data_IF_029374878476
#
_entry.id   IF_029374878476
#
_cell.length_a   1.000
_cell.length_b   1.000
_cell.length_c   1.000
_cell.angle_alpha   90.00
_cell.angle_beta   90.00
_cell.angle_gamma   90.00
#
_symmetry.space_group_name_H-M   'P 1'
#
loop_
_entity.id
_entity.type
_entity.pdbx_description
1 polymer ?
#
# COMPACT_ATOMS: atom_id res chain seq x y z
N UNK A 1 6.36 -4.67 11.35
CA UNK A 1 6.51 -5.55 12.25
C UNK A 1 5.96 -5.46 13.76
N UNK A 2 6.80 -4.53 14.74
CA UNK A 2 6.23 -4.47 15.82
C UNK A 2 4.81 -4.02 16.03
N UNK A 3 4.44 -3.30 15.08
CA UNK A 3 2.83 -2.89 15.29
C UNK A 3 1.73 -3.82 14.77
N UNK A 4 2.64 -4.79 14.25
CA UNK A 4 1.55 -5.95 13.93
C UNK A 4 1.81 -6.89 15.26
N UNK A 5 2.24 -6.81 15.61
CA UNK A 5 2.37 -7.64 17.60
C UNK A 5 1.87 -6.82 18.18
N UNK A 6 1.80 -5.53 18.26
CA UNK A 6 1.45 -4.35 19.17
C UNK A 6 -0.51 -4.59 18.96
N UNK A 7 -0.49 -4.77 17.35
CA UNK A 7 -1.90 -4.95 16.73
C UNK A 7 -2.81 -6.53 17.47
N UNK A 8 -2.27 -7.50 17.76
CA UNK A 8 -2.66 -8.52 17.73
C UNK A 8 -3.18 -8.32 19.77
N UNK A 9 -2.57 -7.74 20.17
CA UNK A 9 -2.68 -8.02 21.63
C UNK A 9 -3.92 -6.50 22.11
N UNK A 10 -3.30 -5.30 21.44
CA UNK A 10 -4.17 -3.98 21.72
C UNK A 10 -4.28 -3.36 20.62
N UNK A 11 -5.80 -3.55 19.55
CA UNK A 11 -5.83 -3.09 18.64
C UNK A 11 -5.65 -1.42 17.97
N UNK A 12 -5.88 -0.64 19.37
CA UNK A 12 -6.32 0.58 19.13
C UNK A 12 -4.67 1.30 19.01
N UNK A 13 -3.75 0.70 19.60
CA UNK A 13 -2.30 1.33 19.84
C UNK A 13 -1.90 0.43 18.88
N UNK A 14 -1.73 -1.17 17.95
CA UNK A 14 -1.57 -1.25 16.98
C UNK A 14 -1.69 -0.17 15.76
N UNK A 15 -2.87 0.08 15.56
CA UNK A 15 -3.02 1.23 14.61
C UNK A 15 -2.45 2.33 14.56
N UNK A 16 -2.18 2.92 15.88
CA UNK A 16 -1.69 3.85 16.51
C UNK A 16 0.20 3.46 16.01
N UNK A 17 0.50 2.77 16.30
CA UNK A 17 1.82 2.73 16.39
C UNK A 17 2.59 2.20 14.32
N UNK A 18 1.47 1.37 14.25
CA UNK A 18 1.13 1.60 12.12
C UNK A 18 1.39 2.63 11.50
N UNK A 19 0.58 3.72 12.03
CA UNK A 19 0.70 5.49 11.63
C UNK A 19 1.82 5.89 11.79
N UNK A 20 2.39 5.72 12.89
CA UNK A 20 3.80 6.27 13.40
C UNK A 20 5.04 5.53 12.58
N UNK A 21 5.18 4.31 12.54
CA UNK A 21 5.88 3.44 11.51
C UNK A 21 5.85 4.08 10.08
N UNK A 22 4.55 4.71 9.41
CA UNK A 22 4.67 5.07 8.33
C UNK A 22 5.60 6.15 8.15
N UNK A 23 4.99 7.14 9.29
CA UNK A 23 5.68 8.58 8.94
C UNK A 23 7.12 8.52 9.31
N UNK A 24 7.69 7.39 10.09
CA UNK A 24 8.99 7.58 10.33
C UNK A 24 10.01 7.30 9.11
N UNK A 25 9.33 6.24 8.56
CA UNK A 25 9.57 5.44 7.61
C UNK A 25 9.67 6.49 5.56
N UNK A 26 8.74 7.26 6.18
CA UNK A 26 9.07 8.85 4.82
C UNK A 26 10.12 9.52 5.56
N UNK A 27 10.56 9.56 6.45
CA UNK A 27 11.47 10.68 7.02
C UNK A 27 13.18 9.88 6.62
N UNK A 28 13.04 8.47 7.29
CA UNK A 28 14.92 8.34 6.36
C UNK A 28 14.16 8.38 5.08
N UNK A 29 13.67 8.32 4.13
CA UNK A 29 13.76 8.01 3.00
C UNK A 29 14.38 9.81 2.60
N UNK A 30 13.71 10.70 3.07
CA UNK A 30 13.80 12.28 3.17
C UNK A 30 15.45 12.29 3.09
N UNK A 31 15.81 12.14 4.67
CA UNK A 31 17.41 11.79 5.20
C UNK A 31 18.59 11.66 4.43
N UNK A 32 17.81 10.21 3.43
CA UNK A 32 18.80 9.71 2.70
C UNK A 32 19.19 10.47 1.67
N UNK A 33 17.96 11.03 0.50
CA UNK A 33 17.63 12.33 -0.51
C UNK A 33 18.69 13.63 0.50
N UNK A 34 18.36 14.03 1.81
CA UNK A 34 19.17 15.29 1.79
C UNK A 34 20.79 14.87 1.95
N UNK A 35 21.11 13.67 2.50
CA UNK A 35 22.48 13.70 2.59
C UNK A 35 23.44 12.73 1.91
N UNK A 36 22.92 12.62 0.39
CA UNK A 36 23.41 12.30 -0.77
C UNK A 36 23.47 10.60 -0.35
N UNK A 37 22.96 9.79 0.31
CA UNK A 37 23.43 8.55 0.87
C UNK A 37 22.22 7.58 0.35
N UNK A 38 21.50 7.76 -0.49
CA UNK A 38 20.70 6.67 -1.17
C UNK A 38 21.19 5.62 -2.00
N UNK A 39 20.78 4.37 -1.95
CA UNK A 39 21.50 3.39 -2.84
C UNK A 39 20.33 2.87 -3.11
N UNK A 40 20.90 1.85 -4.33
CA UNK A 40 19.89 1.18 -5.29
C UNK A 40 19.27 -0.33 -4.34
N UNK A 41 20.38 -0.65 -3.92
CA UNK A 41 20.12 -1.58 -2.87
C UNK A 41 18.67 -1.48 -1.96
N UNK A 42 19.41 -0.62 -0.65
CA UNK A 42 18.72 0.15 0.00
C UNK A 42 16.87 0.72 -0.24
N UNK A 43 16.35 1.52 -1.17
CA UNK A 43 15.55 1.95 -1.63
C UNK A 43 14.57 0.67 -2.58
N UNK A 44 15.02 -0.69 -2.50
CA UNK A 44 14.47 -1.84 -2.95
C UNK A 44 14.33 -2.59 -1.83
N UNK A 45 14.82 -2.66 -1.01
CA UNK A 45 14.88 -3.18 0.55
C UNK A 45 14.07 -2.69 1.15
N UNK A 46 14.23 -1.58 1.67
CA UNK A 46 13.28 -1.09 2.02
C UNK A 46 11.46 -1.14 1.45
N UNK A 47 11.12 -0.75 0.21
CA UNK A 47 10.42 -1.09 -0.47
C UNK A 47 9.95 -2.59 -0.49
N UNK A 48 10.65 -3.62 -0.31
CA UNK A 48 10.24 -5.16 0.45
C UNK A 48 9.61 -5.61 1.73
N UNK A 49 10.44 -4.69 2.28
CA UNK A 49 10.34 -4.71 3.73
C UNK A 49 8.69 -4.51 4.24
N UNK A 50 8.38 -3.24 3.45
CA UNK A 50 6.60 -2.65 3.36
C UNK A 50 6.31 -3.21 3.19
N UNK A 51 6.03 -4.45 2.01
CA UNK A 51 5.18 -5.13 1.59
C UNK A 51 4.81 -6.77 2.90
N UNK A 52 6.19 -6.83 3.61
CA UNK A 52 6.21 -7.65 4.48
C UNK A 52 5.13 -7.15 5.50
N UNK A 53 5.69 -5.71 6.09
CA UNK A 53 5.03 -5.24 7.37
C UNK A 53 3.52 -4.61 6.87
N UNK A 54 2.78 -4.53 5.79
CA UNK A 54 1.54 -4.49 5.80
C UNK A 54 0.79 -5.73 5.51
N UNK A 55 1.25 -7.12 5.13
CA UNK A 55 0.95 -7.98 4.85
C UNK A 55 0.56 -8.23 6.39
N UNK A 56 1.80 -8.43 7.46
CA UNK A 56 1.56 -8.92 8.66
C UNK A 56 1.09 -8.18 9.65
N UNK A 57 0.52 -6.85 9.36
CA UNK A 57 -0.38 -5.96 10.06
C UNK A 57 -1.96 -6.83 9.33
N UNK A 58 -2.06 -6.45 8.57
CA UNK A 58 -3.06 -7.22 7.77
C UNK A 58 -3.43 -8.79 8.82
N UNK A 59 -2.92 -9.47 8.28
CA UNK A 59 -3.06 -10.81 8.88
C UNK A 59 -2.85 -10.93 10.53
N UNK A 60 -2.87 -9.84 11.56
CA UNK A 60 -2.86 -9.70 12.90
C UNK A 60 -4.48 -9.28 12.88
N UNK A 61 -4.67 -7.97 12.19
CA UNK A 61 -6.20 -8.09 11.76
C UNK A 61 -7.14 -8.89 11.92
N UNK A 62 -6.94 -10.10 10.73
CA UNK A 62 -7.50 -10.75 10.38
C UNK A 62 -8.29 -11.85 11.63
N UNK A 63 -7.10 -12.28 12.74
CA UNK A 63 -7.39 -12.26 14.01
C UNK A 63 -8.48 -12.40 14.26
N UNK A 64 -9.32 -10.83 14.41
CA UNK A 64 -10.21 -10.18 14.58
C UNK A 64 -11.78 -10.62 13.80
N UNK A 65 -11.62 -11.05 12.73
CA UNK A 65 -12.95 -11.65 12.13
C UNK A 65 -12.77 -13.24 11.98
N UNK A 66 -14.35 -13.46 11.51
CA UNK A 66 -14.35 -14.85 11.66
C UNK A 66 -13.72 -15.34 9.87
N UNK A 67 -13.49 -16.62 10.28
CA UNK A 67 -13.25 -17.79 9.35
C UNK A 67 -13.77 -17.28 7.79
N UNK A 68 -15.32 -17.60 7.97
CA UNK A 68 -16.31 -17.06 7.11
C UNK A 68 -15.48 -15.62 6.08
N UNK A 69 -14.83 -14.90 6.72
CA UNK A 69 -14.92 -13.66 6.27
C UNK A 69 -13.21 -13.55 5.62
N UNK A 70 -12.18 -14.68 5.48
CA UNK A 70 -11.13 -15.05 5.16
C UNK A 70 -10.81 -14.38 3.32
N UNK A 71 -11.76 -15.15 2.65
CA UNK A 71 -11.90 -14.58 1.23
C UNK A 71 -11.83 -12.95 0.91
N UNK A 72 -12.44 -12.17 1.95
CA UNK A 72 -12.34 -10.26 1.81
C UNK A 72 -11.05 -10.01 2.37
N UNK A 73 -10.56 -11.32 3.36
CA UNK A 73 -9.13 -10.40 3.72
C UNK A 73 -8.20 -10.98 3.17
N UNK A 74 -8.23 -12.17 2.37
CA UNK A 74 -7.16 -12.50 1.43
C UNK A 74 -7.34 -11.60 0.05
N UNK A 75 -8.46 -11.20 -0.61
CA UNK A 75 -8.93 -9.42 -1.33
C UNK A 75 -8.27 -7.81 -1.21
N UNK A 76 -8.48 -8.00 0.38
CA UNK A 76 -7.53 -6.92 0.56
C UNK A 76 -5.92 -6.72 0.66
N UNK A 77 -5.77 -7.99 1.10
CA UNK A 77 -4.59 -8.28 1.31
C UNK A 77 -3.46 -8.28 -0.17
N UNK A 78 -3.95 -8.88 -0.70
CA UNK A 78 -3.44 -8.99 -2.38
C UNK A 78 -3.76 -7.46 -3.26
N UNK A 79 -4.96 -6.71 -3.04
CA UNK A 79 -5.16 -5.64 -3.56
C UNK A 79 -4.18 -4.92 -3.07
N UNK A 80 -3.75 -4.65 -1.58
CA UNK A 80 -2.96 -3.95 -0.83
C UNK A 80 -1.62 -4.07 -1.46
N UNK A 81 -1.12 -4.88 -2.01
CA UNK A 81 0.13 -5.74 -2.64
C UNK A 81 0.49 -5.07 -3.74
N UNK A 82 -0.60 -5.84 -4.79
CA UNK A 82 -1.01 -5.25 -6.35
C UNK A 82 -0.95 -3.65 -6.40
N UNK A 83 -1.49 -2.89 -5.52
CA UNK A 83 -1.48 -1.33 -5.60
C UNK A 83 0.64 -0.86 -5.80
N UNK A 84 0.91 -1.69 -4.53
CA UNK A 84 2.32 -1.04 -5.13
C UNK A 84 3.06 -2.12 -6.31
N UNK A 85 3.10 -3.12 -6.66
CA UNK A 85 3.42 -4.15 -7.44
C UNK A 85 3.12 -3.48 -9.10
N UNK A 86 1.95 -2.63 -9.17
CA UNK A 86 1.60 -2.28 -10.52
C UNK A 86 2.40 -1.38 -10.84
N UNK A 87 2.99 -0.04 -9.81
CA UNK A 87 3.54 1.24 -9.74
C UNK A 87 4.92 0.89 -10.10
N UNK A 88 5.70 -0.47 -9.41
CA UNK A 88 7.05 -0.61 -9.63
C UNK A 88 7.09 -1.51 -10.67
N UNK A 89 6.31 -2.28 -11.27
CA UNK A 89 6.22 -3.19 -12.46
C UNK A 89 6.08 -2.14 -13.66
N UNK A 90 5.74 -1.08 -13.50
CA UNK A 90 5.29 -0.18 -14.88
C UNK A 90 6.78 0.65 -14.80
N UNK A 91 7.63 1.14 -13.55
CA UNK A 91 8.54 1.68 -13.61
C UNK A 91 9.69 0.20 -13.87
N UNK A 92 9.94 -0.76 -13.59
CA UNK A 92 10.61 -2.18 -14.19
C UNK A 92 10.44 -2.03 -15.92
N UNK A 93 9.05 -2.10 -16.17
CA UNK A 93 8.76 -1.97 -17.80
C UNK A 93 9.43 -1.29 -18.60
N UNK A 94 9.33 -0.24 -18.36
CA UNK A 94 9.21 0.87 -18.75
C UNK A 94 10.25 2.14 -18.56
N UNK A 95 11.10 1.78 -17.45
CA UNK A 95 12.13 2.53 -16.93
C UNK A 95 11.67 4.14 -16.56
N UNK A 96 10.06 4.47 -16.26
CA UNK A 96 9.98 5.30 -16.33
C UNK A 96 8.93 5.61 -15.34
N UNK A 97 8.36 6.55 -14.36
CA UNK A 97 7.92 7.10 -13.54
C UNK A 97 6.31 6.83 -13.83
N UNK A 98 5.52 6.11 -13.05
CA UNK A 98 3.87 5.95 -13.77
C UNK A 98 3.21 7.78 -13.45
N UNK A 99 3.39 7.83 -12.14
CA UNK A 99 2.82 9.51 -11.85
C UNK A 99 3.46 10.69 -12.71
N UNK A 100 4.25 10.65 -13.21
CA UNK A 100 4.81 11.43 -14.29
C UNK A 100 4.08 11.36 -15.88
N UNK A 101 4.27 9.93 -16.44
CA UNK A 101 3.64 9.26 -17.27
C UNK A 101 2.37 9.71 -17.42
N UNK A 102 1.17 9.06 -16.31
CA UNK A 102 -0.15 9.48 -15.76
C UNK A 102 -0.50 10.17 -14.64
N UNK A 103 -0.66 11.60 -14.62
CA UNK A 103 -0.50 12.22 -13.73
C UNK A 103 -2.02 12.10 -13.31
N UNK A 104 -3.04 11.32 -13.79
CA UNK A 104 -4.67 11.23 -13.39
C UNK A 104 -4.37 10.10 -12.19
N UNK A 105 -3.22 9.47 -12.34
CA UNK A 105 -3.51 8.43 -11.05
C UNK A 105 -2.85 8.90 -9.96
N UNK A 106 -2.30 9.85 -9.48
CA UNK A 106 -2.27 11.10 -8.47
C UNK A 106 -4.19 11.86 -7.56
N UNK A 107 -4.38 11.57 -8.55
CA UNK A 107 -5.87 12.09 -7.62
C UNK A 107 -6.87 10.80 -7.15
N UNK A 108 -6.52 9.24 -7.61
CA UNK A 108 -7.00 7.83 -6.93
C UNK A 108 -6.62 7.93 -5.69
N UNK A 109 -7.33 7.90 -4.80
CA UNK A 109 -7.21 7.01 -3.22
C UNK A 109 -7.16 5.64 -3.29
N UNK A 110 -6.45 5.44 -2.00
CA UNK A 110 -5.87 4.03 -2.15
C UNK A 110 -4.40 3.99 -2.41
N UNK A 111 -3.59 4.83 -1.83
CA UNK A 111 -1.83 5.06 -1.62
C UNK A 111 -1.62 4.29 -0.53
N UNK A 112 -0.06 4.00 -0.43
CA UNK A 112 0.17 3.29 0.82
C UNK A 112 -0.41 4.08 2.04
N UNK A 113 0.35 5.53 1.80
CA UNK A 113 0.21 6.05 3.28
C UNK A 113 -1.27 6.40 3.38
N UNK A 114 -2.60 6.57 2.86
CA UNK A 114 -3.79 6.59 2.78
C UNK A 114 -4.35 5.77 3.48
N UNK A 115 -4.21 4.10 3.20
CA UNK A 115 -4.45 3.38 3.65
C UNK A 115 -3.67 3.18 4.98
N UNK A 116 -2.98 3.33 4.93
CA UNK A 116 -2.47 3.29 6.79
C UNK A 116 -3.25 4.27 7.44
N UNK A 117 -3.54 4.95 6.99
CA UNK A 117 -4.46 6.58 7.89
C UNK A 117 -5.75 5.66 8.33
N UNK A 118 -6.64 5.15 6.92
CA UNK A 118 -7.79 4.29 7.23
C UNK A 118 -7.68 3.55 7.75
N UNK A 119 -6.73 2.40 8.05
CA UNK A 119 -6.25 1.33 9.07
C UNK A 119 -6.15 1.46 10.45
N UNK A 120 -5.48 2.76 10.46
CA UNK A 120 -5.66 3.11 11.90
C UNK A 120 -6.68 3.56 12.45
N UNK A 121 -7.64 4.53 11.56
CA UNK A 121 -8.84 5.26 12.22
C UNK A 121 -9.91 3.47 12.51
N UNK A 122 -10.09 2.77 11.85
CA UNK A 122 -10.70 1.62 11.88
C UNK A 122 -10.48 0.85 12.91
N UNK A 123 -9.14 0.99 13.40
CA UNK A 123 -8.23 -0.10 14.57
C UNK A 123 -8.90 0.60 15.86
N UNK A 124 -9.07 2.28 15.64
CA UNK A 124 -9.11 3.07 17.03
C UNK A 124 -11.21 2.47 17.18
N UNK A 125 -11.64 2.59 15.96
CA UNK A 125 -13.02 2.25 15.88
C UNK A 125 -13.56 1.00 16.23
N UNK A 126 -12.76 0.04 16.45
CA UNK A 126 -12.60 -1.39 16.37
C UNK A 126 -13.90 -1.73 15.22
N UNK A 127 -13.61 -1.33 13.85
CA UNK A 127 -14.71 -1.68 13.31
C UNK A 127 -13.84 -2.48 12.07
N UNK A 128 -13.38 -3.66 12.40
CA UNK A 128 -12.23 -4.61 11.21
C UNK A 128 -12.99 -5.06 10.09
N UNK A 129 -14.01 -5.69 10.53
CA UNK A 129 -14.95 -6.04 9.37
C UNK A 129 -15.27 -4.91 8.07
N UNK A 130 -15.56 -3.78 8.39
CA UNK A 130 -15.69 -2.77 7.36
C UNK A 130 -14.49 -2.30 7.20
N UNK A 131 -13.45 -2.28 7.84
CA UNK A 131 -12.07 -2.17 7.30
C UNK A 131 -11.57 -2.78 5.79
N UNK A 132 -11.95 -4.11 6.47
CA UNK A 132 -11.18 -5.23 5.17
C UNK A 132 -12.18 -4.93 4.05
N UNK A 133 -13.54 -4.83 3.83
CA UNK A 133 -14.53 -4.60 3.09
C UNK A 133 -13.97 -3.19 2.21
N UNK A 134 -13.80 -2.35 2.54
CA UNK A 134 -13.34 -0.72 2.25
C UNK A 134 -11.97 -0.97 1.18
N UNK A 135 -10.96 -2.01 2.29
CA UNK A 135 -9.82 -2.37 1.65
C UNK A 135 -9.96 -3.24 0.45
N UNK A 136 -10.54 -3.96 0.30
CA UNK A 136 -10.78 -5.27 -0.58
C UNK A 136 -11.53 -4.11 -2.00
N UNK A 137 -12.10 -3.24 -1.71
CA UNK A 137 -12.98 -2.73 -2.61
C UNK A 137 -11.89 -1.66 -3.34
N UNK A 138 -11.30 -0.99 -2.27
CA UNK A 138 -10.40 0.54 -2.85
C UNK A 138 -9.06 -0.09 -3.43
N UNK A 139 -8.59 -1.28 -2.81
CA UNK A 139 -6.97 -1.52 -3.34
C UNK A 139 -7.09 -2.19 -4.77
N UNK A 140 -8.41 -3.01 -5.37
CA UNK A 140 -8.31 -3.73 -5.78
C UNK A 140 -8.91 -2.87 -7.62
N UNK A 141 -10.19 -2.13 -7.05
CA UNK A 141 -10.37 -0.77 -7.97
C UNK A 141 -9.44 0.12 -8.70
N UNK A 142 -8.49 0.34 -7.12
CA UNK A 142 -7.63 1.31 -7.76
C UNK A 142 -6.28 0.59 -8.84
N UNK A 143 -6.35 -1.13 -8.48
CA UNK A 143 -5.44 -1.92 -9.03
C UNK A 143 -6.15 -1.66 -11.04
N UNK A 144 -7.65 -2.21 -10.75
CA UNK A 144 -8.00 -2.28 -12.13
C UNK A 144 -8.29 -0.85 -12.69
N UNK A 145 -8.14 0.26 -12.73
CA UNK A 145 -7.95 1.45 -13.04
C UNK A 145 -6.95 1.57 -13.27
N UNK A 146 -5.88 1.82 -12.62
CA UNK A 146 -4.21 1.36 -13.06
C UNK A 146 -4.35 1.03 -14.17
N UNK A 147 -4.44 -0.36 -14.57
CA UNK A 147 -4.34 -1.48 -15.82
C UNK A 147 -5.44 -0.29 -16.99
N UNK A 148 -6.53 -0.04 -16.94
CA UNK A 148 -6.87 0.96 -17.95
C UNK A 148 -6.34 2.09 -18.20
N UNK A 149 -5.73 2.76 -17.36
CA UNK A 149 -4.81 3.90 -17.70
C UNK A 149 -3.55 3.84 -18.57
N UNK A 150 -2.49 2.73 -17.88
CA UNK A 150 -1.96 2.36 -18.43
C UNK A 150 -1.96 1.75 -20.14
N UNK A 151 -3.17 1.00 -20.62
CA UNK A 151 -3.18 0.74 -21.38
C UNK A 151 -3.51 1.67 -22.71
N UNK A 152 -4.49 2.21 -22.05
CA UNK A 152 -4.45 3.52 -23.01
C UNK A 152 -3.48 4.79 -23.19
N UNK A 153 -2.80 4.46 -22.15
CA UNK A 153 -1.37 5.29 -22.31
C UNK A 153 -0.65 4.93 -23.64
N UNK A 154 -0.28 3.69 -23.30
CA UNK A 154 0.28 2.64 -23.97
C UNK A 154 -0.07 3.07 -25.97
N UNK A 155 -1.32 3.12 -25.82
CA UNK A 155 -2.02 3.22 -27.02
C UNK A 155 -1.91 4.27 -27.77
N UNK A 156 -1.78 5.52 -26.78
CA UNK A 156 -1.56 6.74 -27.45
C UNK A 156 -0.40 7.04 -27.68
N UNK A 157 0.74 6.30 -27.06
CA UNK A 157 2.19 6.68 -26.93
C UNK A 157 2.73 5.95 -28.46
N UNK A 158 2.64 4.70 -28.98
CA UNK A 158 2.65 3.90 -29.98
C UNK A 158 2.17 4.53 -31.18
N UNK A 159 0.56 5.48 -31.41
CA UNK A 159 -0.07 6.54 -32.50
C UNK A 159 0.95 7.63 -32.61
N UNK A 160 1.96 7.98 -31.60
CA UNK A 160 2.64 9.04 -31.55
C UNK A 160 4.39 8.76 -31.99
N UNK A 161 4.73 7.52 -32.12
CA UNK A 161 5.92 7.01 -33.21
C UNK A 161 6.00 6.68 -34.29
#
# INVERSE_FOLDING_TARGET
ILSSVVAFFHLPAGGLVYQLSSIIDGVDGEIARLTLKESKFGGWLDSLLDRFVDFFFLLALAHFVPYSFWPVVAFAIIGSVMVSYSTERFKAAYSMDIYKEIPSLKYFIGKRDERIFLIMIFCLLKQIKLLFIILAILTNLRVFLTILLVKNWEEKRKKAT
#
